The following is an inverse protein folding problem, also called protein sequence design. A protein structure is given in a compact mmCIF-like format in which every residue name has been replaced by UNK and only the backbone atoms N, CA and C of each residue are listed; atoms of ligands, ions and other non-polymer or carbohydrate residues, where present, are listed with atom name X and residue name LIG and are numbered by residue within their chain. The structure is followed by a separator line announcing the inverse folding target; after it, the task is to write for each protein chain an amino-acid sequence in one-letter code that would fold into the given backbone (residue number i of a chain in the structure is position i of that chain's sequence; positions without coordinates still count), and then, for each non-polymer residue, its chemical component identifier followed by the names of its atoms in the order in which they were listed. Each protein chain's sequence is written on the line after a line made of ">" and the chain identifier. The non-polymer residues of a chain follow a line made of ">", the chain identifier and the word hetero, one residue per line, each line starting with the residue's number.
data_IF_857815563329
#
_entry.id   IF_857815563329
#
_cell.length_a   1.000
_cell.length_b   1.000
_cell.length_c   1.000
_cell.angle_alpha   90.00
_cell.angle_beta   90.00
_cell.angle_gamma   90.00
#
_symmetry.space_group_name_H-M   'P 1'
#
loop_
_entity.id
_entity.type
_entity.pdbx_description
1 polymer ?
#
# COMPACT_ATOMS: atom_id res chain seq x y z
N UNK A 1 6.35 14.17 -9.21
CA UNK A 1 6.23 13.12 -9.92
C UNK A 1 4.49 12.22 -9.19
N UNK A 2 3.73 12.00 -10.19
CA UNK A 2 2.42 11.24 -9.58
C UNK A 2 2.33 10.30 -9.40
N UNK A 3 2.21 9.98 -7.95
CA UNK A 3 2.11 8.42 -8.11
C UNK A 3 0.69 7.47 -7.52
N UNK A 4 0.90 6.22 -8.08
CA UNK A 4 -1.22 5.38 -8.27
C UNK A 4 -0.87 4.49 -6.87
N UNK A 5 -1.91 4.46 -6.34
CA UNK A 5 -2.29 3.58 -5.50
C UNK A 5 -1.81 2.07 -6.05
N UNK A 6 -0.96 1.32 -5.19
CA UNK A 6 -0.72 0.21 -5.72
C UNK A 6 -0.91 -0.84 -5.13
N UNK A 7 -1.75 -2.27 -5.04
CA UNK A 7 -1.92 -3.11 -4.02
C UNK A 7 -1.30 -4.64 -4.69
N UNK A 8 -0.74 -5.23 -4.38
CA UNK A 8 -0.12 -6.76 -4.80
C UNK A 8 -0.31 -7.88 -3.94
N UNK A 9 -1.19 -8.92 -4.30
CA UNK A 9 -1.57 -10.22 -3.63
C UNK A 9 -0.06 -11.24 -4.10
N UNK A 10 0.43 -12.03 -2.97
CA UNK A 10 1.13 -12.90 -3.45
C UNK A 10 0.44 -14.47 -3.26
N UNK A 11 -0.14 -15.06 -4.65
CA UNK A 11 -0.45 -16.61 -4.36
C UNK A 11 0.22 -17.41 -3.75
N UNK A 12 0.68 -17.27 -3.01
CA UNK A 12 0.76 -17.92 -2.02
C UNK A 12 0.65 -17.91 -0.33
N UNK A 13 0.16 -19.48 0.48
CA UNK A 13 -0.16 -19.74 1.55
C UNK A 13 0.81 -19.09 2.55
N UNK A 14 0.61 -18.40 3.29
CA UNK A 14 1.08 -18.20 4.47
C UNK A 14 1.19 -19.24 5.44
N UNK A 15 2.55 -19.55 5.92
CA UNK A 15 2.86 -20.40 6.68
C UNK A 15 2.26 -20.20 8.44
N UNK A 16 1.67 -20.91 9.19
CA UNK A 16 1.64 -20.51 10.47
C UNK A 16 2.34 -21.23 10.84
N UNK A 17 3.13 -20.52 11.88
CA UNK A 17 3.99 -20.57 12.69
C UNK A 17 3.86 -20.70 14.39
N UNK A 18 3.20 -21.57 14.43
CA UNK A 18 2.82 -21.46 15.89
C UNK A 18 3.46 -21.69 17.43
N UNK A 19 3.63 -20.23 17.77
CA UNK A 19 4.06 -20.25 18.91
C UNK A 19 5.31 -20.20 19.54
N UNK A 20 6.15 -19.47 19.69
CA UNK A 20 7.37 -18.87 20.41
C UNK A 20 6.71 -18.33 22.01
N UNK A 21 7.48 -19.08 22.85
CA UNK A 21 7.67 -18.56 24.30
C UNK A 21 8.46 -17.66 24.16
N UNK A 22 7.73 -16.43 24.43
CA UNK A 22 8.92 -15.09 25.20
C UNK A 22 9.62 -15.56 26.41
N UNK A 23 10.76 -14.84 27.16
CA UNK A 23 11.29 -14.87 27.88
C UNK A 23 10.25 -15.25 29.07
N UNK A 24 9.09 -14.79 29.30
CA UNK A 24 7.90 -14.85 30.48
C UNK A 24 7.25 -15.81 30.32
N UNK A 25 7.59 -16.99 29.17
CA UNK A 25 6.55 -17.76 29.29
C UNK A 25 4.93 -17.32 28.48
N UNK A 26 5.05 -16.63 28.03
CA UNK A 26 3.24 -15.95 27.12
C UNK A 26 3.93 -16.46 25.75
N UNK A 27 2.71 -17.07 25.31
CA UNK A 27 2.27 -17.41 23.70
C UNK A 27 2.24 -16.49 22.89
N UNK A 28 3.30 -16.49 21.77
CA UNK A 28 3.12 -15.62 20.84
C UNK A 28 2.85 -16.21 19.17
N UNK A 29 1.30 -15.90 18.54
CA UNK A 29 1.27 -16.64 17.49
C UNK A 29 2.15 -15.55 16.36
N UNK A 30 2.91 -16.58 15.39
CA UNK A 30 3.54 -15.48 14.43
C UNK A 30 3.24 -16.41 12.85
N UNK A 31 2.82 -15.63 12.16
CA UNK A 31 2.53 -15.52 10.54
C UNK A 31 4.40 -15.48 9.73
N UNK A 32 4.63 -16.68 8.65
CA UNK A 32 5.86 -16.67 7.94
C UNK A 32 5.54 -16.56 6.82
N UNK A 33 6.09 -16.47 5.83
CA UNK A 33 6.01 -16.86 4.42
C UNK A 33 6.11 -15.97 3.69
N UNK A 34 6.53 -15.84 2.30
CA UNK A 34 6.73 -14.39 1.14
C UNK A 34 5.62 -13.55 1.13
N UNK A 35 5.48 -12.42 1.57
CA UNK A 35 5.07 -11.21 2.05
C UNK A 35 5.45 -10.29 0.50
N UNK A 36 6.21 -10.08 0.00
CA UNK A 36 6.55 -9.39 -1.31
C UNK A 36 7.39 -10.28 -2.19
N UNK A 37 7.21 -9.81 -3.56
CA UNK A 37 8.03 -10.57 -4.65
C UNK A 37 8.49 -9.57 -5.71
N UNK A 38 9.65 -9.58 -6.18
CA UNK A 38 10.26 -8.40 -7.27
C UNK A 38 11.18 -9.45 -8.63
N UNK A 39 11.35 -8.60 -9.89
CA UNK A 39 12.10 -9.65 -10.56
C UNK A 39 10.76 -9.91 -11.50
N UNK A 40 10.52 -10.99 -11.72
CA UNK A 40 9.34 -11.98 -12.80
C UNK A 40 7.99 -10.94 -12.37
N UNK A 41 7.14 -10.58 -13.46
CA UNK A 41 5.95 -10.05 -13.20
C UNK A 41 4.80 -11.27 -12.80
N UNK A 42 4.69 -10.17 -11.78
CA UNK A 42 3.91 -11.17 -10.52
C UNK A 42 2.07 -11.64 -11.40
N UNK A 43 1.11 -12.03 -10.56
CA UNK A 43 -0.29 -12.37 -11.03
C UNK A 43 -0.89 -11.09 -11.90
N UNK A 44 -0.42 -9.92 -11.06
CA UNK A 44 -1.75 -8.60 -11.60
C UNK A 44 -0.37 -7.84 -12.90
N UNK A 45 0.70 -8.87 -13.47
CA UNK A 45 1.46 -8.49 -14.95
C UNK A 45 2.25 -7.29 -14.17
N UNK A 46 2.65 -7.18 -13.25
CA UNK A 46 3.47 -6.05 -12.90
C UNK A 46 5.14 -6.50 -12.01
N UNK A 47 5.58 -5.88 -12.63
CA UNK A 47 7.17 -6.07 -12.78
C UNK A 47 7.80 -5.06 -12.10
N UNK A 48 8.49 -5.32 -10.39
CA UNK A 48 9.65 -4.43 -9.73
C UNK A 48 10.55 -4.97 -10.06
N UNK A 49 11.97 -3.51 -10.15
CA UNK A 49 13.37 -3.86 -10.09
C UNK A 49 13.42 -4.24 -8.49
N UNK A 50 14.47 -5.45 -8.74
CA UNK A 50 15.21 -5.80 -7.25
C UNK A 50 15.92 -5.28 -6.97
N UNK A 51 16.62 -4.13 -7.39
CA UNK A 51 17.51 -3.11 -6.47
C UNK A 51 17.01 -2.00 -6.11
N UNK A 52 15.71 -1.42 -6.54
CA UNK A 52 14.64 -0.55 -6.12
C UNK A 52 13.93 -1.16 -4.85
N UNK A 53 13.47 -2.53 -4.91
CA UNK A 53 12.71 -3.28 -3.91
C UNK A 53 13.53 -3.71 -2.37
N UNK A 54 14.89 -4.04 -2.54
CA UNK A 54 15.66 -3.73 -1.84
C UNK A 54 15.74 -2.43 -1.04
N UNK A 55 15.97 -1.59 -1.91
CA UNK A 55 16.30 -0.42 -0.87
C UNK A 55 15.06 0.15 -0.38
N UNK A 56 13.82 -0.04 -1.09
CA UNK A 56 12.40 -0.03 -0.25
C UNK A 56 12.41 -0.37 1.03
N UNK A 57 12.28 -1.81 0.75
CA UNK A 57 12.84 -2.52 2.25
C UNK A 57 13.67 -2.18 3.21
N UNK A 58 14.67 -1.96 3.10
CA UNK A 58 15.34 -1.55 3.85
C UNK A 58 15.49 0.02 4.59
N UNK A 59 14.40 1.00 4.19
CA UNK A 59 14.07 1.87 4.10
C UNK A 59 12.39 1.36 5.57
N UNK A 60 11.49 0.69 5.13
CA UNK A 60 10.63 0.18 5.63
C UNK A 60 11.28 -0.31 7.19
N UNK A 61 12.23 -1.19 6.89
CA UNK A 61 12.51 -2.06 8.14
C UNK A 61 13.14 -0.94 8.98
N UNK A 62 14.08 -0.20 8.89
CA UNK A 62 14.32 1.08 9.88
C UNK A 62 13.65 1.93 9.97
N UNK A 63 12.10 2.63 9.37
CA UNK A 63 11.63 3.42 9.35
C UNK A 63 9.96 2.96 10.20
N UNK A 64 9.57 1.67 10.04
CA UNK A 64 8.37 1.00 10.70
C UNK A 64 8.73 -0.66 11.26
N UNK A 65 9.75 -1.50 11.20
CA UNK A 65 10.04 -2.12 11.75
C UNK A 65 10.29 -2.21 13.17
N UNK A 66 11.76 -1.35 12.81
CA UNK A 66 12.63 -1.06 14.00
C UNK A 66 11.99 -0.51 14.88
N UNK A 67 10.96 0.73 14.55
CA UNK A 67 10.02 1.58 15.31
C UNK A 67 8.80 0.80 15.58
N UNK A 68 8.85 -0.55 15.85
CA UNK A 68 7.31 -1.03 15.59
C UNK A 68 6.17 -0.60 15.47
N UNK A 69 6.73 0.41 14.09
CA UNK A 69 5.16 0.49 13.43
C UNK A 69 4.87 -0.08 12.26
N UNK A 70 4.69 -1.27 11.80
CA UNK A 70 4.81 -2.22 11.06
C UNK A 70 3.70 -2.59 11.12
N UNK A 71 2.68 -2.21 11.24
CA UNK A 71 1.39 -2.51 11.60
C UNK A 71 0.86 -3.37 10.58
N UNK A 72 -0.55 -4.08 10.23
CA UNK A 72 -1.00 -4.50 8.76
C UNK A 72 -2.53 -4.71 9.51
N UNK A 73 -3.37 -4.37 7.98
CA UNK A 73 -4.95 -5.02 8.41
C UNK A 73 -5.22 -6.06 8.40
N UNK A 74 -6.18 -6.27 8.97
CA UNK A 74 -7.25 -7.04 8.29
C UNK A 74 -8.24 -6.51 6.54
N UNK A 75 -7.82 -7.39 5.69
CA UNK A 75 -8.15 -6.75 4.57
C UNK A 75 -7.67 -5.36 3.85
N UNK A 76 -8.01 -5.45 2.75
CA UNK A 76 -7.67 -4.12 2.39
C UNK A 76 -8.47 -2.94 2.29
N UNK A 77 -8.62 -1.88 3.28
CA UNK A 77 -9.02 -0.56 2.63
C UNK A 77 -8.46 0.14 1.70
N UNK A 78 -9.61 0.87 1.23
CA UNK A 78 -8.94 1.89 -0.17
C UNK A 78 -8.41 2.85 0.24
N UNK A 79 -7.07 3.03 0.65
CA UNK A 79 -6.64 4.24 2.00
C UNK A 79 -5.22 4.01 2.09
N UNK A 80 -4.55 5.38 1.62
CA UNK A 80 -3.05 5.12 1.74
C UNK A 80 -2.77 5.25 3.47
N UNK A 81 -3.77 5.54 4.22
CA UNK A 81 -3.58 5.89 6.01
C UNK A 81 -4.24 4.30 6.57
N UNK A 82 -3.00 4.06 7.82
CA UNK A 82 -3.41 2.65 8.30
C UNK A 82 -4.59 3.13 9.50
N UNK A 83 -5.39 2.31 9.75
CA UNK A 83 -6.47 2.44 10.49
C UNK A 83 -6.43 1.54 11.45
N UNK A 84 -5.58 1.62 12.68
CA UNK A 84 -5.36 0.90 14.26
C UNK A 84 -6.60 -0.07 14.46
N UNK A 85 -7.81 0.10 14.35
CA UNK A 85 -8.67 -0.53 15.00
C UNK A 85 -8.96 -1.86 13.96
N UNK A 86 -8.24 -1.81 13.02
CA UNK A 86 -8.13 -2.93 11.89
C UNK A 86 -6.88 -3.51 11.88
N UNK A 87 -6.45 -3.00 12.73
CA UNK A 87 -4.67 -3.87 12.76
C UNK A 87 -4.73 -5.40 13.76
N UNK A 88 -4.27 -6.31 12.44
CA UNK A 88 -4.47 -7.86 13.17
C UNK A 88 -2.88 -8.25 13.46
N UNK A 89 -2.29 -7.47 12.65
CA UNK A 89 -0.14 -8.10 13.12
C UNK A 89 0.76 -6.79 13.14
N UNK A 90 1.49 -7.34 13.21
CA UNK A 90 2.45 -6.48 13.43
C UNK A 90 4.22 -7.20 12.63
N UNK A 91 4.29 -6.82 11.86
CA UNK A 91 5.67 -7.27 11.26
C UNK A 91 6.70 -6.84 11.69
N UNK A 92 7.86 -8.43 12.31
CA UNK A 92 8.74 -8.08 13.10
C UNK A 92 10.36 -8.42 12.27
N UNK A 93 9.96 -9.43 11.33
CA UNK A 93 11.01 -9.05 10.11
C UNK A 93 10.67 -9.33 8.73
N UNK A 94 11.40 -8.84 7.82
CA UNK A 94 11.38 -8.64 6.02
C UNK A 94 12.82 -9.11 5.63
N UNK A 95 12.83 -10.35 5.09
CA UNK A 95 14.11 -10.72 4.67
C UNK A 95 14.51 -11.09 3.25
N UNK A 96 14.96 -10.92 2.48
CA UNK A 96 15.25 -11.47 0.82
C UNK A 96 15.34 -12.92 0.79
N UNK A 97 15.07 -13.82 -0.12
CA UNK A 97 15.35 -14.83 -0.90
C UNK A 97 15.18 -15.31 -1.81
N UNK A 98 16.22 -14.79 -2.62
CA UNK A 98 15.93 -15.03 -4.49
C UNK A 98 15.06 -13.80 -5.25
N UNK A 99 13.68 -14.10 -5.80
CA UNK A 99 13.27 -12.69 -5.98
C UNK A 99 11.79 -12.47 -5.09
N UNK A 100 11.89 -13.21 -3.80
CA UNK A 100 10.34 -13.19 -2.68
C UNK A 100 11.41 -12.42 -1.58
N UNK A 101 10.69 -11.83 -0.66
CA UNK A 101 11.08 -10.97 0.72
C UNK A 101 10.33 -11.83 1.72
N UNK A 102 11.07 -12.75 1.99
CA UNK A 102 9.89 -13.63 3.34
C UNK A 102 9.85 -12.54 4.64
N UNK A 103 8.57 -12.69 4.92
CA UNK A 103 8.07 -12.01 5.97
C UNK A 103 8.01 -12.72 7.34
N UNK A 104 8.04 -12.36 8.45
CA UNK A 104 7.72 -12.59 10.07
C UNK A 104 6.90 -11.40 10.83
N UNK A 105 5.52 -11.91 10.81
CA UNK A 105 4.49 -11.14 11.90
C UNK A 105 4.36 -11.55 13.03
N UNK A 106 4.08 -10.62 13.94
CA UNK A 106 3.68 -11.35 15.54
C UNK A 106 2.10 -10.95 15.16
N UNK A 107 0.79 -12.06 15.26
CA UNK A 107 -0.33 -11.67 16.05
C UNK A 107 -0.75 -10.76 16.85
N UNK A 108 -1.05 -9.93 16.47
CA UNK A 108 -1.89 -8.98 17.75
C UNK A 108 -2.94 -9.55 18.81
N UNK A 109 -2.60 -8.83 19.54
CA UNK A 109 -3.89 -8.79 20.64
C UNK A 109 -5.06 -8.09 20.30
N UNK A 110 -5.16 -7.66 19.02
CA UNK A 110 -6.29 -6.39 19.57
C UNK A 110 -7.60 -7.71 18.85
N UNK A 111 -8.40 -7.08 18.77
CA UNK A 111 -10.07 -7.47 18.08
C UNK A 111 -9.93 -8.65 16.78
N UNK A 112 -9.19 -7.89 15.90
CA UNK A 112 -8.90 -8.11 14.41
C UNK A 112 -7.53 -9.15 14.33
N UNK A 113 -6.77 -9.10 15.11
CA UNK A 113 -5.74 -10.55 15.57
C UNK A 113 -6.20 -11.47 16.31
N UNK A 114 -7.27 -11.37 17.51
CA UNK A 114 -8.14 -12.38 17.45
C UNK A 114 -8.88 -13.20 16.60
N UNK A 115 -9.49 -12.13 15.95
CA UNK A 115 -10.42 -13.24 14.61
C UNK A 115 -9.00 -13.56 13.72
N UNK A 116 -7.86 -13.11 13.21
CA UNK A 116 -6.53 -13.69 12.53
C UNK A 116 -6.36 -14.89 12.97
N UNK A 117 -6.32 -14.87 14.34
CA UNK A 117 -5.78 -16.29 15.25
C UNK A 117 -6.77 -17.57 15.13
N UNK A 118 -8.09 -17.05 15.27
CA UNK A 118 -9.28 -17.79 14.90
C UNK A 118 -9.22 -18.62 13.62
N UNK A 119 -9.15 -17.59 12.33
CA UNK A 119 -9.13 -18.03 11.19
C UNK A 119 -7.88 -19.38 11.19
N UNK A 120 -6.84 -18.59 11.64
CA UNK A 120 -5.64 -19.42 11.48
C UNK A 120 -6.21 -21.40 12.43
N UNK A 121 -6.68 -20.96 13.61
CA UNK A 121 -6.50 -22.26 14.40
C UNK A 121 -8.09 -23.56 13.63
N UNK A 122 -8.96 -22.66 12.86
CA UNK A 122 -9.70 -23.13 11.73
C UNK A 122 -9.31 -23.42 10.75
N UNK A 123 -8.11 -23.50 10.02
CA UNK A 123 -7.79 -23.73 9.12
C UNK A 123 -7.72 -23.36 8.12
N UNK A 124 -8.21 -22.19 8.26
CA UNK A 124 -8.66 -20.89 7.09
C UNK A 124 -7.37 -20.25 6.34
N UNK A 125 -7.49 -20.78 4.99
CA UNK A 125 -6.25 -20.00 4.34
C UNK A 125 -6.26 -18.26 4.16
N UNK A 126 -5.23 -17.79 4.42
CA UNK A 126 -5.11 -16.31 4.52
C UNK A 126 -3.67 -16.23 3.40
N UNK A 127 -3.50 -14.88 2.93
CA UNK A 127 -2.59 -14.74 2.52
C UNK A 127 -2.38 -13.34 3.10
N UNK A 128 -1.04 -12.75 2.39
CA UNK A 128 -0.66 -10.97 2.27
C UNK A 128 -0.53 -10.55 1.49
N UNK A 129 -1.00 -9.70 1.46
CA UNK A 129 -0.86 -8.59 0.45
C UNK A 129 -0.14 -6.94 0.42
N UNK A 130 0.59 -6.60 -0.63
CA UNK A 130 0.93 -5.25 -0.62
C UNK A 130 0.51 -4.34 -0.53
N UNK A 131 0.24 -3.45 0.15
CA UNK A 131 -0.38 -1.86 0.22
C UNK A 131 0.78 -0.70 0.08
N UNK A 132 0.59 -0.13 -1.31
CA UNK A 132 1.77 0.79 -1.17
C UNK A 132 1.68 1.72 -2.78
N UNK A 133 2.35 3.15 -2.56
CA UNK A 133 2.31 3.50 -3.90
C UNK A 133 3.75 3.80 -4.90
N UNK A 134 3.38 4.19 -6.58
CA UNK A 134 4.52 3.69 -7.41
C UNK A 134 4.15 4.26 -8.86
N UNK A 135 5.10 4.56 -9.28
CA UNK A 135 4.61 4.76 -10.66
C UNK A 135 4.69 3.55 -11.93
N UNK A 136 3.60 3.48 -12.58
CA UNK A 136 3.30 2.55 -13.58
C UNK A 136 3.91 3.03 -14.88
N UNK A 137 4.59 1.80 -15.30
CA UNK A 137 5.05 2.73 -17.06
C UNK A 137 4.60 1.35 -17.54
N UNK A 138 3.91 0.89 -18.81
CA UNK A 138 3.47 -0.10 -19.15
C UNK A 138 4.87 0.22 -20.53
N UNK A 139 5.08 -1.34 -20.73
CA UNK A 139 6.33 -1.60 -22.12
C UNK A 139 5.91 -3.26 -22.19
N UNK A 140 5.63 -3.71 -23.54
CA UNK A 140 5.53 -4.38 -24.16
C UNK A 140 4.44 -5.34 -23.32
N UNK A 141 3.46 -4.70 -22.55
CA UNK A 141 2.07 -5.64 -21.98
C UNK A 141 2.84 -6.42 -20.88
N UNK A 142 4.10 -5.60 -20.37
CA UNK A 142 4.37 -5.60 -19.11
C UNK A 142 4.17 -3.97 -17.88
N UNK A 143 3.81 -4.35 -16.86
CA UNK A 143 3.48 -2.90 -16.18
C UNK A 143 4.48 -3.17 -15.30
N UNK A 144 5.91 -1.83 -15.86
CA UNK A 144 6.46 -1.49 -14.80
C UNK A 144 6.47 -0.75 -13.53
N UNK A 145 6.55 -1.21 -12.43
CA UNK A 145 6.38 -0.10 -11.37
C UNK A 145 7.82 0.37 -10.91
N UNK A 146 7.83 1.84 -10.78
CA UNK A 146 9.44 2.52 -10.00
C UNK A 146 8.86 3.29 -9.22
N UNK A 147 9.39 3.76 -8.54
CA UNK A 147 9.30 4.63 -7.18
C UNK A 147 8.72 4.00 -6.20
N UNK A 148 8.46 2.59 -5.86
CA UNK A 148 7.63 1.97 -5.19
C UNK A 148 8.07 2.76 -3.74
N UNK A 149 6.75 2.91 -3.19
CA UNK A 149 7.08 2.97 -1.65
C UNK A 149 5.64 2.31 -1.04
N UNK A 150 6.31 1.58 0.17
CA UNK A 150 5.59 0.97 0.89
C UNK A 150 4.66 1.10 2.21
N UNK A 151 4.02 0.99 1.96
CA UNK A 151 2.68 1.55 3.33
C UNK A 151 2.73 0.75 4.41
N UNK A 152 2.35 -0.63 4.04
CA UNK A 152 1.88 -1.95 4.91
C UNK A 152 1.61 -2.87 3.80
N UNK A 153 2.03 -4.36 4.90
CA UNK A 153 1.61 -4.93 4.34
C UNK A 153 -0.21 -5.66 5.39
N UNK A 154 -0.92 -6.23 4.54
CA UNK A 154 -1.62 -6.43 5.16
C UNK A 154 -2.35 -7.97 4.67
N UNK A 155 -3.19 -8.64 5.84
CA UNK A 155 -4.30 -10.22 5.78
C UNK A 155 -4.89 -9.95 5.16
N UNK A 156 -4.72 -10.98 4.15
CA UNK A 156 -6.77 -11.13 2.54
C UNK A 156 -6.68 -12.60 2.33
N UNK A 157 -7.86 -12.94 2.17
CA UNK A 157 -8.50 -13.97 2.50
C UNK A 157 -8.50 -14.60 1.34
N UNK A 158 -8.84 -13.90 0.35
CA UNK A 158 -9.03 -14.14 -0.94
C UNK A 158 -7.60 -13.42 -1.88
N UNK A 159 -6.29 -13.31 -2.20
CA UNK A 159 -5.87 -12.75 -2.91
C UNK A 159 -6.51 -12.70 -4.97
N UNK A 160 -6.72 -11.88 -5.19
CA UNK A 160 -6.42 -11.35 -6.46
C UNK A 160 -7.79 -11.68 -7.38
N UNK A 161 -9.61 -11.66 -6.96
CA UNK A 161 -10.75 -11.34 -7.95
C UNK A 161 -10.91 -10.48 -8.20
N UNK A 162 -11.31 -9.66 -6.84
CA UNK A 162 -11.85 -8.55 -6.49
C UNK A 162 -11.00 -7.53 -6.89
N UNK A 163 -9.43 -7.46 -7.04
CA UNK A 163 -8.16 -6.53 -7.32
C UNK A 163 -8.51 -5.96 -8.68
N UNK A 164 -9.24 -6.52 -9.51
CA UNK A 164 -9.11 -6.22 -11.17
C UNK A 164 -10.04 -4.74 -11.16
N UNK A 165 -11.09 -4.80 -10.39
CA UNK A 165 -12.35 -3.72 -10.32
C UNK A 165 -11.43 -2.61 -9.32
N UNK A 166 -11.12 -2.88 -8.24
CA UNK A 166 -10.29 -2.09 -7.71
C UNK A 166 -9.03 -1.24 -8.08
N UNK A 167 -8.18 -1.76 -8.90
CA UNK A 167 -7.10 -1.74 -9.87
C UNK A 167 -8.08 -0.28 -10.70
N UNK A 168 -8.52 -0.80 -11.19
CA UNK A 168 -9.63 0.16 -12.39
C UNK A 168 -9.97 1.73 -11.70
N UNK A 169 -10.58 1.43 -10.95
CA UNK A 169 -11.08 2.60 -9.62
C UNK A 169 -9.88 3.55 -9.36
N UNK A 170 -8.67 2.68 -8.20
CA UNK A 170 -7.92 3.36 -8.15
C UNK A 170 -6.56 3.68 -8.79
N UNK A 171 -6.44 3.22 -9.96
CA UNK A 171 -5.45 4.08 -10.87
C UNK A 171 -6.18 5.22 -11.63
N UNK A 172 -7.68 5.68 -11.32
CA UNK A 172 -7.48 7.15 -11.63
C UNK A 172 -7.47 8.18 -10.45
N UNK A 173 -6.58 7.69 -9.88
CA UNK A 173 -6.34 8.45 -8.41
C UNK A 173 -5.11 8.49 -8.52
N UNK A 174 -4.02 9.58 -8.23
CA UNK A 174 -2.57 10.13 -8.12
C UNK A 174 -2.37 10.54 -6.49
N UNK A 175 -1.51 10.14 -6.13
CA UNK A 175 -0.31 10.39 -4.94
C UNK A 175 0.57 11.42 -4.93
N UNK A 176 0.77 12.23 -4.33
CA UNK A 176 2.18 12.75 -4.11
C UNK A 176 2.82 12.75 -2.10
N UNK A 177 3.50 12.76 -2.33
CA UNK A 177 4.43 12.37 -1.32
C UNK A 177 5.13 13.86 -0.74
N UNK A 178 4.83 14.99 0.18
CA UNK A 178 5.47 15.89 0.41
C UNK A 178 6.70 15.85 0.55
N UNK A 179 7.51 17.23 1.14
CA UNK A 179 8.76 17.00 1.78
C UNK A 179 8.83 16.32 3.21
N UNK A 180 7.58 16.82 3.90
CA UNK A 180 7.72 16.15 5.40
C UNK A 180 6.99 14.78 5.15
N UNK A 181 7.49 14.09 4.06
CA UNK A 181 6.64 12.74 4.20
C UNK A 181 5.13 12.50 3.86
N UNK A 182 4.39 13.49 4.04
CA UNK A 182 2.90 13.28 4.10
C UNK A 182 2.45 12.82 3.08
N UNK A 183 1.35 11.61 2.92
CA UNK A 183 0.60 11.36 1.23
C UNK A 183 -0.43 12.29 0.94
N UNK A 184 -0.34 12.83 0.16
CA UNK A 184 -1.72 13.47 -0.20
C UNK A 184 -2.41 12.94 -1.57
N UNK A 185 -3.60 12.93 -1.97
CA UNK A 185 -4.26 12.70 -2.64
C UNK A 185 -3.87 13.60 -4.19
N UNK A 186 -3.68 13.98 -5.41
CA UNK A 186 -3.46 14.56 -6.04
C UNK A 186 -5.11 13.94 -7.03
N UNK A 187 -5.94 15.16 -6.99
CA UNK A 187 -7.31 15.29 -8.06
C UNK A 187 -6.30 15.46 -9.38
N UNK A 188 -6.33 14.52 -10.35
CA UNK A 188 -5.64 14.74 -11.47
C UNK A 188 -6.62 15.56 -12.47
N UNK A 189 -8.16 14.85 -11.95
CA UNK A 189 -9.13 15.47 -13.26
C UNK A 189 -9.68 17.02 -13.29
N UNK A 190 -8.78 17.25 -11.95
CA UNK A 190 -9.22 18.80 -12.15
C UNK A 190 -8.57 19.48 -12.27
N UNK A 191 -6.84 19.11 -12.23
CA UNK A 191 -5.78 19.76 -13.24
C UNK A 191 -5.61 19.26 -14.79
N UNK A 192 -5.99 18.38 -15.03
CA UNK A 192 -6.47 18.26 -16.45
C UNK A 192 -7.42 19.12 -17.02
N UNK A 193 -8.21 19.17 -16.89
CA UNK A 193 -9.88 19.91 -16.82
C UNK A 193 -9.23 21.71 -16.65
N UNK A 194 -8.21 21.76 -15.57
CA UNK A 194 -7.39 22.88 -15.45
C UNK A 194 -7.14 23.45 -16.53
N UNK A 195 -5.45 22.58 -17.17
CA UNK A 195 -4.98 22.19 -18.22
C UNK A 195 -5.81 23.07 -19.35
N UNK A 196 -6.96 21.69 -19.59
CA UNK A 196 -7.33 22.07 -20.85
C UNK A 196 -8.14 23.06 -21.50
N UNK A 197 -8.69 23.50 -20.14
CA UNK A 197 -9.79 25.29 -20.44
C UNK A 197 -8.93 26.03 -20.44
N UNK A 198 -7.41 26.01 -19.69
CA UNK A 198 -6.33 27.07 -20.17
C UNK A 198 -5.56 26.79 -21.85
N UNK A 199 -5.73 25.71 -22.22
CA UNK A 199 -5.25 25.68 -23.33
C UNK A 199 -6.40 26.22 -24.32
N UNK A 200 -7.86 26.48 -23.97
CA UNK A 200 -8.37 27.20 -24.77
C UNK A 200 -9.19 28.35 -24.48
N UNK A 201 -9.01 29.05 -23.31
CA UNK A 201 -9.02 30.65 -22.93
C UNK A 201 -8.25 31.35 -23.61
N UNK A 202 -8.93 32.57 -24.51
CA UNK A 202 -7.70 33.62 -24.43
C UNK A 202 -6.91 34.61 -23.47
N UNK A 203 -5.78 34.71 -23.54
CA UNK A 203 -4.90 35.31 -22.44
C UNK A 203 -4.97 35.62 -21.80
N UNK A 204 -6.02 36.92 -22.05
CA UNK A 204 -6.16 38.10 -21.36
C UNK A 204 -7.60 37.60 -19.79
N UNK A 205 -8.24 36.93 -19.85
CA UNK A 205 -9.24 35.66 -19.60
C UNK A 205 -8.56 34.69 -18.51
N UNK A 206 -7.09 34.23 -18.80
CA UNK A 206 -6.75 33.09 -18.06
C UNK A 206 -6.37 33.26 -16.82
N UNK A 207 -5.91 34.71 -16.35
CA UNK A 207 -5.43 35.18 -15.21
C UNK A 207 -6.56 35.14 -13.81
N UNK A 208 -7.87 35.63 -14.30
CA UNK A 208 -8.93 35.59 -13.89
C UNK A 208 -9.44 34.08 -13.39
N UNK A 209 -9.39 33.41 -14.57
CA UNK A 209 -10.08 31.93 -14.33
C UNK A 209 -8.57 31.38 -13.66
N UNK A 210 -7.92 31.32 -13.12
CA UNK A 210 -7.24 30.73 -12.47
C UNK A 210 -6.91 30.67 -11.24
N UNK A 211 -7.39 32.36 -10.91
CA UNK A 211 -7.47 33.31 -9.57
C UNK A 211 -8.92 32.51 -8.80
N UNK A 212 -10.01 32.43 -9.98
CA UNK A 212 -11.47 31.44 -9.53
C UNK A 212 -11.44 29.98 -9.11
N UNK A 213 -10.35 29.50 -9.86
CA UNK A 213 -10.06 28.06 -9.86
C UNK A 213 -9.21 27.63 -7.93
N UNK A 214 -8.51 28.61 -8.19
CA UNK A 214 -7.24 29.00 -7.05
C UNK A 214 -8.42 28.96 -5.76
N UNK A 215 -9.67 29.89 -5.93
CA UNK A 215 -10.50 30.48 -4.27
C UNK A 215 -10.94 29.10 -4.23
N UNK A 216 -11.61 28.38 -5.34
CA UNK A 216 -12.54 27.49 -5.03
C UNK A 216 -11.97 25.81 -4.36
N UNK A 217 -10.46 25.73 -4.96
CA UNK A 217 -9.95 24.78 -4.25
C UNK A 217 -9.34 25.42 -3.10
N UNK A 218 -9.06 26.77 -2.40
CA UNK A 218 -8.81 26.74 -1.00
C UNK A 218 -10.25 27.14 -0.04
N UNK A 219 -11.59 26.95 -0.84
CA UNK A 219 -12.55 27.30 -0.45
C UNK A 219 -12.84 25.56 -0.17
N UNK A 220 -12.66 24.87 -0.78
CA UNK A 220 -12.87 23.36 -0.76
C UNK A 220 -11.90 22.45 0.50
N UNK A 221 -10.35 23.15 0.46
CA UNK A 221 -9.90 22.39 1.48
C UNK A 221 -10.09 22.91 3.12
N UNK A 222 -11.15 24.43 3.25
CA UNK A 222 -11.45 24.78 4.16
C UNK A 222 -12.69 24.43 4.73
N UNK A 223 -13.52 23.66 4.02
CA UNK A 223 -14.37 22.83 4.18
C UNK A 223 -14.40 21.08 4.96
N UNK A 224 -13.00 20.65 3.98
CA UNK A 224 -13.00 19.44 4.24
C UNK A 224 -12.16 19.32 5.56
N UNK A 225 -11.64 20.71 6.51
CA UNK A 225 -11.01 20.76 7.88
C UNK A 225 -11.81 20.84 8.93
N UNK A 226 -13.23 20.72 8.92
CA UNK A 226 -14.47 20.78 9.88
C UNK A 226 -14.98 19.53 9.87
#
# INVERSE_FOLDING_TARGET
>A
MSLKFIVEDIHQDIDFLVEEKNKTGERKTFITGPFMMAGDPNGNGRSYNIDEMIGEVARYEKEMIHTRRAIGEMNHPQSTEINPINACHLVVELKRNGNYFIGKSQVLSTPMGKLLENFIQDNIKMGISTRGLGTINETSGVKNVSNFRLICLDVVHQPSVQNAMLESVMESREWAIKDDGTIVECTIDAYKTLEKNLKTLPNKNRDEYLKEQLLSFINAIKKGIN
#
